data_IF_122111218355
#
_entry.id   IF_122111218355
#
_cell.length_a   1.000
_cell.length_b   1.000
_cell.length_c   1.000
_cell.angle_alpha   90.00
_cell.angle_beta   90.00
_cell.angle_gamma   90.00
#
_symmetry.space_group_name_H-M   'P 1'
#
loop_
_entity.id
_entity.type
_entity.pdbx_description
1 polymer ?
#
# COMPACT_ATOMS: atom_id res chain seq x y z
N UNK A 1 -0.44 -41.49 2.48
CA UNK A 1 -1.38 -40.62 2.48
C UNK A 1 -0.83 -38.93 2.73
N UNK A 2 -1.04 -38.19 1.22
CA UNK A 2 -0.87 -36.94 1.23
C UNK A 2 -1.38 -35.71 2.00
N UNK A 3 -0.39 -35.10 3.04
CA UNK A 3 -0.85 -34.22 3.59
C UNK A 3 -1.45 -33.00 3.19
N UNK A 4 -2.61 -32.64 2.89
CA UNK A 4 -3.30 -31.30 2.48
C UNK A 4 -2.95 -30.04 3.40
N UNK A 5 -2.16 -29.08 2.55
CA UNK A 5 -1.73 -27.84 3.36
C UNK A 5 -3.11 -27.28 4.12
N UNK A 6 -3.11 -27.27 5.50
CA UNK A 6 -3.74 -26.40 6.09
C UNK A 6 -3.78 -24.95 5.87
N UNK A 7 -4.93 -24.33 4.92
CA UNK A 7 -4.97 -23.15 4.59
C UNK A 7 -4.82 -22.44 5.87
N UNK A 8 -4.17 -21.85 6.50
CA UNK A 8 -3.86 -20.57 7.49
C UNK A 8 -5.30 -19.98 7.44
N UNK A 9 -5.74 -20.49 9.01
CA UNK A 9 -6.93 -19.29 8.83
C UNK A 9 -6.08 -17.84 9.44
N UNK A 10 -6.82 -17.24 8.61
CA UNK A 10 -6.26 -15.81 8.99
C UNK A 10 -6.95 -15.35 10.05
N UNK A 11 -5.93 -14.70 11.29
CA UNK A 11 -7.09 -14.48 12.60
C UNK A 11 -7.99 -13.36 12.14
N UNK A 12 -9.63 -13.33 12.64
CA UNK A 12 -10.59 -12.26 12.40
C UNK A 12 -10.07 -10.92 12.77
N UNK A 13 -9.39 -10.61 13.48
CA UNK A 13 -9.06 -9.48 13.63
C UNK A 13 -8.31 -8.37 12.37
N UNK A 14 -7.89 -9.74 11.33
CA UNK A 14 -6.57 -9.08 10.71
C UNK A 14 -7.79 -9.32 9.12
N UNK A 15 -8.58 -10.07 9.15
CA UNK A 15 -10.37 -9.68 8.30
C UNK A 15 -11.10 -8.84 7.92
N UNK A 16 -11.10 -8.16 9.54
CA UNK A 16 -11.76 -6.93 10.20
C UNK A 16 -10.75 -5.46 9.52
N UNK A 17 -9.47 -5.70 10.08
CA UNK A 17 -8.66 -4.64 9.11
C UNK A 17 -8.97 -4.75 7.81
N UNK A 18 -8.31 -5.67 7.32
CA UNK A 18 -8.63 -5.40 5.41
C UNK A 18 -9.55 -4.78 4.89
N UNK A 19 -10.75 -5.56 5.43
CA UNK A 19 -12.22 -5.14 5.13
C UNK A 19 -12.98 -3.52 5.50
N UNK A 20 -12.40 -3.29 6.38
CA UNK A 20 -12.24 -1.68 7.39
C UNK A 20 -11.51 -1.00 6.11
N UNK A 21 -9.96 -0.90 6.03
CA UNK A 21 -9.47 -0.81 4.99
C UNK A 21 -9.59 0.05 3.87
N UNK A 22 -9.98 -1.44 3.17
CA UNK A 22 -10.79 -1.26 1.90
C UNK A 22 -11.79 -0.60 1.71
N UNK A 23 -12.83 -0.57 2.85
CA UNK A 23 -14.32 0.18 2.72
C UNK A 23 -14.33 1.80 3.04
N UNK A 24 -13.05 2.06 4.04
CA UNK A 24 -12.56 3.69 4.50
C UNK A 24 -12.31 4.01 2.91
N UNK A 25 -10.94 3.61 2.09
CA UNK A 25 -10.48 3.68 1.25
C UNK A 25 -11.32 4.09 0.14
N UNK A 26 -12.30 2.96 0.04
CA UNK A 26 -13.32 3.22 -0.62
C UNK A 26 -14.40 4.47 -1.11
N UNK A 27 -14.65 4.83 0.55
CA UNK A 27 -16.23 5.76 0.69
C UNK A 27 -15.73 6.52 1.77
N UNK A 28 -14.53 6.90 1.98
CA UNK A 28 -14.27 7.65 3.24
C UNK A 28 -14.60 7.29 4.81
N UNK A 29 -13.90 7.54 5.77
CA UNK A 29 -14.23 7.28 6.93
C UNK A 29 -15.46 7.35 7.92
N UNK A 30 -16.01 8.47 7.18
CA UNK A 30 -17.25 8.82 7.62
C UNK A 30 -18.41 8.16 6.97
N UNK A 31 -18.13 8.02 5.91
CA UNK A 31 -19.23 7.25 5.11
C UNK A 31 -19.60 5.68 5.21
N UNK A 32 -18.58 5.19 6.35
CA UNK A 32 -19.18 3.63 6.61
C UNK A 32 -19.48 3.43 8.00
N UNK A 33 -20.20 2.09 7.93
CA UNK A 33 -20.67 2.29 9.39
C UNK A 33 -20.69 0.98 9.59
N UNK A 34 -20.38 0.74 10.76
CA UNK A 34 -19.66 -0.62 11.66
C UNK A 34 -20.13 -1.58 11.58
N UNK A 35 -21.56 -2.04 11.12
CA UNK A 35 -22.37 -2.72 10.97
C UNK A 35 -22.41 -3.04 9.40
N UNK A 36 -21.57 -1.92 8.69
CA UNK A 36 -21.65 -2.65 7.17
C UNK A 36 -19.58 -3.31 6.99
N UNK A 37 -18.51 -3.25 7.87
CA UNK A 37 -17.93 -3.57 8.27
C UNK A 37 -18.44 -5.29 8.66
N UNK A 38 -18.89 -5.47 9.52
CA UNK A 38 -19.38 -6.51 10.52
C UNK A 38 -19.83 -7.61 8.86
N UNK A 39 -21.14 -7.44 8.76
CA UNK A 39 -21.40 -7.94 6.96
C UNK A 39 -20.59 -7.94 5.98
N UNK A 40 -19.70 -6.78 6.16
CA UNK A 40 -18.55 -7.53 4.78
C UNK A 40 -17.62 -8.63 5.73
N UNK A 41 -17.43 -8.81 7.13
CA UNK A 41 -16.87 -10.04 7.37
C UNK A 41 -17.17 -11.37 7.78
N UNK A 42 -18.64 -11.01 7.48
CA UNK A 42 -19.78 -11.98 8.43
C UNK A 42 -19.93 -12.50 9.31
N UNK A 43 -19.87 -11.21 10.33
CA UNK A 43 -20.00 -11.27 12.07
C UNK A 43 -21.18 -10.50 11.94
N UNK A 44 -21.99 -10.21 13.01
CA UNK A 44 -22.65 -9.44 13.50
C UNK A 44 -22.29 -8.18 14.40
N UNK A 45 -22.85 -7.18 14.42
CA UNK A 45 -21.69 -5.70 15.22
C UNK A 45 -21.74 -5.97 16.73
N UNK A 46 -22.27 -6.59 17.55
CA UNK A 46 -21.99 -7.18 18.83
C UNK A 46 -20.51 -8.18 18.47
N UNK A 47 -20.60 -8.70 17.44
CA UNK A 47 -19.22 -9.32 17.37
C UNK A 47 -17.93 -8.55 17.04
N UNK A 48 -18.27 -7.69 16.43
CA UNK A 48 -17.21 -6.86 16.26
C UNK A 48 -16.54 -6.21 17.50
N UNK A 49 -17.77 -5.75 17.91
CA UNK A 49 -17.57 -4.90 19.15
C UNK A 49 -16.46 -5.69 19.96
N UNK A 50 -15.85 -7.00 19.79
CA UNK A 50 -15.32 -8.16 20.67
C UNK A 50 -13.99 -7.45 20.33
N UNK A 51 -13.59 -7.10 18.60
CA UNK A 51 -12.21 -7.14 18.31
C UNK A 51 -11.52 -5.34 18.26
N UNK A 52 -12.54 -4.31 18.18
CA UNK A 52 -12.55 -3.27 18.28
C UNK A 52 -13.57 -2.70 18.92
N UNK A 53 -13.21 -1.63 19.76
CA UNK A 53 -14.28 -0.70 20.30
C UNK A 53 -15.06 0.16 19.59
N UNK A 54 -14.87 0.71 18.56
CA UNK A 54 -15.35 1.28 17.22
C UNK A 54 -15.03 1.49 16.18
N UNK A 55 -15.05 1.95 15.45
CA UNK A 55 -14.35 2.38 14.16
C UNK A 55 -13.35 3.24 13.93
N UNK A 56 -13.56 4.50 14.90
CA UNK A 56 -12.17 4.96 15.60
C UNK A 56 -10.92 4.42 16.08
N UNK A 57 -10.98 3.56 16.65
CA UNK A 57 -10.22 2.46 16.67
C UNK A 57 -9.47 1.44 15.94
N UNK A 58 -10.40 1.31 14.77
CA UNK A 58 -10.16 0.68 13.57
C UNK A 58 -9.63 1.51 12.88
N UNK A 59 -9.64 2.86 12.52
CA UNK A 59 -8.61 3.52 12.00
C UNK A 59 -7.33 3.76 12.24
N UNK A 60 -7.31 3.80 13.83
CA UNK A 60 -6.49 4.38 14.93
C UNK A 60 -5.41 3.05 14.75
N UNK A 61 -5.86 2.00 14.49
CA UNK A 61 -4.97 0.64 14.47
C UNK A 61 -4.46 0.56 13.14
N UNK A 62 -5.58 0.85 12.35
CA UNK A 62 -4.70 0.94 10.86
C UNK A 62 -3.79 1.97 10.79
N UNK A 63 -4.10 2.78 11.03
CA UNK A 63 -2.74 3.92 10.73
C UNK A 63 -1.66 3.92 11.37
N UNK A 64 -1.94 3.38 12.69
CA UNK A 64 -0.55 3.26 13.52
C UNK A 64 0.03 2.17 13.25
N UNK A 65 -0.56 0.67 13.12
CA UNK A 65 -0.12 -0.25 12.77
C UNK A 65 0.85 -0.67 11.49
N UNK A 66 0.32 0.52 10.30
CA UNK A 66 1.16 0.55 8.84
C UNK A 66 1.98 1.19 9.50
N UNK A 67 2.26 2.26 10.02
CA UNK A 67 3.86 2.92 10.58
C UNK A 67 4.61 2.58 11.30
N UNK A 68 3.85 1.74 12.15
CA UNK A 68 4.96 0.90 13.03
C UNK A 68 5.52 -0.10 11.80
N UNK A 69 4.84 -1.02 11.55
CA UNK A 69 5.33 -2.08 10.13
C UNK A 69 6.47 -1.19 9.09
N UNK A 70 6.12 -0.26 8.65
CA UNK A 70 7.18 0.36 7.64
C UNK A 70 8.32 1.01 8.27
N UNK A 71 8.11 1.62 9.15
CA UNK A 71 9.30 1.70 10.33
C UNK A 71 10.34 0.38 10.34
N UNK A 72 10.04 -0.38 10.94
CA UNK A 72 10.57 -1.51 11.94
C UNK A 72 10.91 -2.46 10.68
N UNK A 73 9.91 -3.11 9.68
CA UNK A 73 10.62 -3.68 8.41
C UNK A 73 11.57 -2.65 7.61
N UNK A 74 11.47 -1.08 7.63
CA UNK A 74 12.73 -0.47 7.33
C UNK A 74 14.15 -0.36 7.71
N UNK A 75 13.87 -0.53 9.38
CA UNK A 75 15.12 -0.65 10.19
C UNK A 75 15.99 -2.10 10.08
N UNK A 76 14.95 -3.40 9.55
CA UNK A 76 15.29 -4.54 10.04
C UNK A 76 16.00 -4.77 8.32
N UNK A 77 15.70 -4.36 7.51
CA UNK A 77 16.17 -4.44 5.63
C UNK A 77 17.33 -3.70 5.73
N UNK A 78 17.57 -2.45 6.43
CA UNK A 78 18.70 -1.87 6.51
C UNK A 78 20.02 -2.35 7.30
N UNK A 79 19.17 -2.35 8.23
CA UNK A 79 20.59 -3.84 9.53
C UNK A 79 21.16 -4.62 8.64
N UNK A 80 20.58 -5.46 7.87
CA UNK A 80 20.64 -6.99 7.40
C UNK A 80 21.55 -6.19 6.31
N UNK A 81 21.69 -5.34 5.56
CA UNK A 81 21.95 -4.98 4.18
C UNK A 81 23.81 -4.66 3.86
N UNK A 82 24.61 -5.39 3.01
CA UNK A 82 25.83 -5.59 3.08
C UNK A 82 26.33 -4.14 3.16
N UNK A 83 25.80 -3.00 3.18
CA UNK A 83 25.98 -1.75 3.32
C UNK A 83 24.79 -0.68 2.57
N UNK A 84 25.67 0.47 2.39
CA UNK A 84 24.47 1.29 2.21
C UNK A 84 24.14 1.86 1.36
N UNK A 85 24.35 1.33 -0.40
CA UNK A 85 23.71 1.04 -1.19
C UNK A 85 22.73 -0.11 -1.92
N UNK A 86 23.29 -1.19 -0.61
CA UNK A 86 22.72 -2.22 -0.27
C UNK A 86 21.09 -2.20 0.47
N UNK A 87 21.50 -0.96 1.42
CA UNK A 87 20.18 -0.79 2.53
C UNK A 87 19.60 -0.11 1.65
N UNK A 88 19.68 1.45 0.89
CA UNK A 88 18.43 1.72 0.17
C UNK A 88 18.05 0.84 -0.44
N UNK A 89 18.62 0.15 -1.75
CA UNK A 89 17.99 -0.94 -2.18
C UNK A 89 16.66 -1.13 -1.61
N UNK A 90 17.27 -1.83 -0.37
CA UNK A 90 16.08 -2.56 0.58
C UNK A 90 15.01 -1.97 1.11
N UNK A 91 15.60 -0.78 1.00
CA UNK A 91 14.05 0.33 1.88
C UNK A 91 13.34 0.83 0.41
N UNK A 92 13.90 0.60 -0.98
CA UNK A 92 12.86 0.97 -2.15
C UNK A 92 12.32 0.24 -2.16
N UNK A 93 12.90 -1.30 -2.40
CA UNK A 93 12.01 -2.28 -2.36
C UNK A 93 10.92 -2.88 -1.41
N UNK A 94 11.26 -2.44 -0.21
CA UNK A 94 10.30 -2.74 0.57
C UNK A 94 9.21 -1.60 0.55
N UNK A 95 9.08 -0.36 -0.13
CA UNK A 95 8.25 0.63 0.13
C UNK A 95 7.09 0.62 -1.51
N UNK A 96 8.12 0.23 -2.11
CA UNK A 96 7.22 -0.62 -3.50
C UNK A 96 6.61 -1.68 -3.22
N UNK A 97 7.13 -2.85 -2.47
CA UNK A 97 6.00 -3.46 -2.07
C UNK A 97 4.88 -3.30 -1.56
N UNK A 98 4.81 -2.42 -0.51
CA UNK A 98 3.79 -1.29 0.33
C UNK A 98 3.07 -0.96 -0.63
N UNK A 99 3.85 0.27 -1.52
CA UNK A 99 2.52 0.48 -2.37
C UNK A 99 1.80 -0.06 -3.24
N UNK A 100 2.51 -1.09 -3.61
CA UNK A 100 1.44 -1.80 -4.51
C UNK A 100 0.48 -3.15 -3.73
N UNK A 101 0.92 -3.47 -3.09
CA UNK A 101 0.04 -4.55 -2.26
C UNK A 101 -1.04 -3.64 -0.86
N UNK A 102 -0.30 -2.53 -0.70
CA UNK A 102 -1.23 -2.02 0.54
C UNK A 102 -1.61 -0.52 0.04
N UNK A 103 -2.18 -0.52 -0.82
CA UNK A 103 -2.24 0.92 -1.63
C UNK A 103 -3.99 2.09 -1.08
N UNK A 104 -5.03 0.76 -0.57
CA UNK A 104 -5.42 1.26 0.23
C UNK A 104 -5.11 1.75 1.56
N UNK A 105 -4.10 1.80 2.36
CA UNK A 105 -3.84 2.53 3.67
C UNK A 105 -2.65 3.17 3.02
N UNK A 106 -2.39 3.09 2.14
CA UNK A 106 -1.56 4.73 1.17
C UNK A 106 -2.81 5.75 1.59
N UNK A 107 -4.02 5.83 1.00
CA UNK A 107 -5.49 6.50 0.44
C UNK A 107 -5.73 6.80 1.79
N UNK A 108 -5.78 5.52 2.70
CA UNK A 108 -6.14 6.38 4.37
C UNK A 108 -5.21 7.40 4.86
N UNK A 109 -3.99 6.96 4.74
CA UNK A 109 -2.54 7.84 5.44
C UNK A 109 -3.49 9.49 5.01
N UNK A 110 -3.48 9.49 3.31
CA UNK A 110 -3.27 10.75 2.68
C UNK A 110 -4.84 11.36 3.19
N UNK A 111 -5.62 10.82 3.58
CA UNK A 111 -6.98 11.44 3.53
C UNK A 111 -7.66 11.26 5.02
N UNK A 112 -7.38 10.36 5.59
CA UNK A 112 -8.67 10.39 6.89
C UNK A 112 -7.32 10.49 7.94
N UNK A 113 -6.13 10.95 7.97
CA UNK A 113 -5.21 11.45 9.52
C UNK A 113 -5.90 12.19 9.86
N UNK A 114 -7.05 13.34 9.61
CA UNK A 114 -7.73 13.96 10.75
C UNK A 114 -8.87 13.11 11.11
N UNK A 115 -9.32 12.67 10.84
CA UNK A 115 -10.22 11.75 11.92
C UNK A 115 -9.76 10.91 13.00
N UNK A 116 -8.27 10.73 13.24
CA UNK A 116 -7.46 10.15 14.13
C UNK A 116 -7.71 11.16 15.85
N UNK A 117 -7.93 10.98 16.70
CA UNK A 117 -7.90 11.28 18.09
C UNK A 117 -6.44 12.00 18.29
N UNK A 118 -6.35 12.87 18.80
CA UNK A 118 -5.02 14.10 19.08
C UNK A 118 -3.82 13.18 19.03
N UNK A 119 -3.89 12.12 20.12
CA UNK A 119 -2.75 11.40 20.79
C UNK A 119 -2.06 10.45 19.56
N UNK A 120 -3.41 9.51 19.44
CA UNK A 120 -2.88 8.62 17.38
C UNK A 120 -2.67 9.84 16.54
N UNK A 121 -3.10 10.45 16.08
CA UNK A 121 -2.08 11.49 15.29
C UNK A 121 -0.58 11.97 15.15
N UNK A 122 -0.93 12.41 16.52
CA UNK A 122 0.22 12.48 17.16
C UNK A 122 1.48 11.40 16.97
N UNK A 123 0.68 9.94 17.57
CA UNK A 123 1.90 8.97 17.09
C UNK A 123 2.37 8.59 16.08
N UNK A 124 1.19 8.43 14.78
CA UNK A 124 1.51 8.15 13.52
C UNK A 124 2.16 9.15 12.59
N UNK A 125 1.79 10.48 13.30
CA UNK A 125 3.37 11.81 12.98
C UNK A 125 4.60 11.35 13.30
N UNK A 126 4.68 11.30 14.66
CA UNK A 126 5.99 10.70 15.22
C UNK A 126 6.58 9.56 14.14
N UNK A 127 5.98 8.16 14.35
CA UNK A 127 6.63 6.94 13.07
C UNK A 127 6.63 7.51 12.05
N UNK A 128 6.15 8.15 11.31
CA UNK A 128 6.35 8.93 10.03
C UNK A 128 7.89 9.51 10.02
N UNK A 129 8.04 10.81 10.53
CA UNK A 129 9.11 11.16 11.02
C UNK A 129 10.08 10.21 11.02
N UNK A 130 10.26 9.37 11.97
CA UNK A 130 11.36 8.78 12.40
C UNK A 130 11.57 7.54 10.93
N UNK A 131 10.82 7.29 9.99
CA UNK A 131 10.37 6.44 9.12
C UNK A 131 11.82 7.55 7.86
N UNK A 132 10.96 8.97 7.63
CA UNK A 132 11.93 9.55 6.79
C UNK A 132 13.40 9.56 7.26
N UNK A 133 13.49 9.70 8.70
CA UNK A 133 14.67 10.16 8.81
C UNK A 133 15.96 8.61 8.94
N UNK A 134 15.23 7.46 8.92
CA UNK A 134 15.98 6.31 8.39
C UNK A 134 16.27 6.34 7.12
N UNK A 135 14.99 6.77 5.86
CA UNK A 135 15.71 7.22 5.05
C UNK A 135 16.58 8.09 4.02
N UNK A 136 16.35 9.38 5.07
CA UNK A 136 17.09 10.55 5.07
C UNK A 136 18.93 10.28 5.19
N UNK A 137 19.38 9.53 6.44
CA UNK A 137 20.07 8.63 6.77
C UNK A 137 20.86 7.64 6.09
N UNK A 138 20.10 6.97 5.13
CA UNK A 138 20.06 5.31 4.25
C UNK A 138 20.98 6.43 3.22
N UNK A 139 20.29 7.37 2.64
CA UNK A 139 20.76 8.02 1.58
C UNK A 139 21.67 8.50 1.20
N UNK A 140 21.68 9.53 2.54
CA UNK A 140 23.37 9.80 3.00
C UNK A 140 24.07 9.20 2.71
N UNK A 141 24.10 7.95 3.57
CA UNK A 141 25.06 7.13 3.88
C UNK A 141 25.53 6.29 2.02
N UNK A 142 24.87 6.21 1.08
CA UNK A 142 24.55 5.88 0.03
C UNK A 142 25.63 6.89 -1.37
N UNK A 143 24.76 8.24 -1.01
CA UNK A 143 25.42 9.09 -1.78
C UNK A 143 26.45 10.41 -1.38
N UNK A 144 27.87 9.82 -1.46
CA UNK A 144 28.62 11.18 -0.59
C UNK A 144 28.38 12.56 -1.21
N UNK A 145 27.86 12.88 -2.11
CA UNK A 145 27.63 14.39 -2.37
C UNK A 145 26.15 14.34 -1.21
N UNK A 146 25.36 14.04 -0.69
CA UNK A 146 24.32 14.17 -0.38
C UNK A 146 25.18 14.10 1.22
N UNK A 147 26.10 13.45 1.90
CA UNK A 147 26.95 13.35 3.22
C UNK A 147 27.28 14.48 3.81
N UNK A 148 27.38 15.72 2.66
CA UNK A 148 27.79 16.91 3.13
C UNK A 148 26.76 18.04 4.12
N UNK A 149 27.12 18.39 5.32
CA UNK A 149 26.50 19.19 6.52
C UNK A 149 25.33 20.16 5.94
N UNK A 150 25.53 20.65 4.39
CA UNK A 150 24.85 21.62 4.01
C UNK A 150 23.70 21.51 3.06
N UNK A 151 23.83 19.43 2.31
CA UNK A 151 23.10 18.75 1.83
C UNK A 151 21.86 18.18 2.36
N UNK A 152 21.92 17.98 3.44
CA UNK A 152 20.77 17.61 4.13
C UNK A 152 19.45 18.16 4.10
N UNK A 153 19.11 19.25 3.82
CA UNK A 153 17.45 19.63 3.11
C UNK A 153 17.89 19.40 1.66
N UNK A 154 18.55 18.91 0.56
CA UNK A 154 18.45 18.30 -0.38
C UNK A 154 17.94 16.96 -0.18
N UNK A 155 19.08 16.34 0.14
CA UNK A 155 18.62 14.72 0.90
C UNK A 155 16.87 14.27 1.38
N UNK A 156 16.28 15.51 2.10
CA UNK A 156 15.19 14.86 2.69
C UNK A 156 14.27 15.52 1.43
N UNK A 157 14.22 16.72 0.50
CA UNK A 157 13.64 16.64 -0.32
C UNK A 157 13.63 15.84 -0.99
N UNK A 158 14.43 14.70 -1.38
CA UNK A 158 14.77 13.79 -2.28
C UNK A 158 13.60 12.82 -1.68
N UNK A 159 13.48 12.45 -0.31
CA UNK A 159 13.11 11.35 -0.12
C UNK A 159 11.98 11.76 -0.24
N UNK A 160 11.20 12.92 0.25
CA UNK A 160 9.86 13.32 0.26
C UNK A 160 9.32 13.06 -1.67
N UNK A 161 10.30 13.71 -2.00
CA UNK A 161 10.15 13.83 -3.78
C UNK A 161 9.74 11.80 -4.55
N UNK A 162 10.92 11.03 -3.58
CA UNK A 162 10.68 9.78 -4.00
C UNK A 162 9.33 8.83 -3.54
N UNK A 163 8.77 9.73 -2.27
CA UNK A 163 7.46 9.26 -1.33
C UNK A 163 6.59 9.40 -2.07
N UNK A 164 6.50 10.93 -2.57
CA UNK A 164 5.46 10.97 -3.55
C UNK A 164 5.01 10.35 -4.82
N UNK A 165 6.38 9.96 -5.20
CA UNK A 165 6.28 9.27 -6.54
C UNK A 165 5.87 7.70 -6.19
N UNK A 166 6.15 7.05 -5.40
CA UNK A 166 5.59 6.16 -4.89
C UNK A 166 4.38 5.74 -4.14
N UNK A 167 3.51 6.92 -3.52
CA UNK A 167 2.33 6.63 -3.02
C UNK A 167 1.68 7.08 -3.93
N UNK A 168 1.63 7.93 -5.64
CA UNK A 168 0.98 8.16 -6.44
C UNK A 168 0.32 6.76 -6.93
N UNK A 169 0.58 6.09 -7.23
CA UNK A 169 0.96 5.07 -8.66
C UNK A 169 -0.27 4.25 -7.91
N UNK A 170 -0.87 4.29 -7.08
CA UNK A 170 -2.06 3.20 -6.87
C UNK A 170 -3.24 4.29 -7.31
N UNK A 171 -3.10 5.55 -6.87
CA UNK A 171 -4.15 6.25 -7.52
C UNK A 171 -4.54 6.60 -9.40
N UNK A 172 -2.99 6.56 -9.52
CA UNK A 172 -2.93 6.93 -11.47
C UNK A 172 -3.14 5.66 -11.78
N UNK A 173 -2.91 4.33 -11.24
CA UNK A 173 -3.03 3.39 -12.87
C UNK A 173 -4.26 2.45 -12.20
N UNK A 174 -4.95 3.05 -11.48
CA UNK A 174 -6.53 1.78 -11.19
C UNK A 174 -5.96 0.48 -10.78
N UNK A 175 -4.47 0.31 -10.28
CA UNK A 175 -4.98 -1.01 -9.73
C UNK A 175 -5.64 -1.56 -8.70
N UNK A 176 -6.43 -2.41 -8.90
CA UNK A 176 -7.40 -2.71 -7.41
C UNK A 176 -6.32 -4.07 -7.51
N UNK A 177 -6.53 -3.74 -5.98
CA UNK A 177 -6.11 -5.14 -5.06
C UNK A 177 -6.73 -6.63 -5.38
N UNK A 178 -6.04 -7.17 -5.64
CA UNK A 178 -5.75 -8.75 -6.42
C UNK A 178 -6.95 -8.76 -5.03
N UNK A 179 -8.10 -9.56 -6.02
CA UNK A 179 -9.81 -9.93 -5.22
C UNK A 179 -9.31 -11.31 -5.41
N UNK A 180 -8.47 -11.88 -3.99
CA UNK A 180 -8.80 -13.15 -3.73
C UNK A 180 -10.00 -13.69 -3.81
N UNK A 181 -9.70 -14.72 -4.89
CA UNK A 181 -11.11 -15.70 -5.24
C UNK A 181 -11.62 -15.88 -4.38
N UNK A 182 -12.95 -15.46 -4.21
CA UNK A 182 -14.63 -15.75 -4.06
C UNK A 182 -14.62 -17.12 -3.79
N UNK A 183 -15.17 -18.11 -3.22
CA UNK A 183 -15.63 -19.39 -3.38
C UNK A 183 -17.14 -18.97 -3.83
N UNK A 184 -16.73 -19.62 -5.57
CA UNK A 184 -17.71 -19.59 -6.16
C UNK A 184 -19.20 -20.41 -5.26
N UNK A 185 -20.30 -19.75 -4.87
CA UNK A 185 -21.62 -20.30 -4.15
C UNK A 185 -21.46 -21.12 -5.62
N UNK A 186 -22.15 -22.62 -5.07
CA UNK A 186 -22.84 -24.13 -6.30
C UNK A 186 -23.69 -23.18 -7.00
N UNK A 187 -23.86 -23.61 -8.34
CA UNK A 187 -24.79 -22.99 -9.44
C UNK A 187 -26.23 -24.08 -9.24
N UNK A 188 -27.19 -23.29 -8.71
CA UNK A 188 -28.31 -24.34 -9.04
C UNK A 188 -28.75 -24.30 -10.22
N UNK A 189 -29.57 -25.65 -10.62
CA UNK A 189 -30.08 -25.59 -11.85
C UNK A 189 -31.27 -25.49 -12.17
N UNK A 190 -31.63 -24.53 -12.80
CA UNK A 190 -33.15 -23.57 -13.21
C UNK A 190 -33.39 -24.45 -14.69
N UNK A 191 -34.03 -25.11 -14.76
CA UNK A 191 -34.77 -25.92 -15.28
C UNK A 191 -35.99 -24.57 -16.50
N UNK A 192 -35.70 -25.14 -17.80
CA UNK A 192 -36.75 -25.15 -19.19
C UNK A 192 -37.86 -23.74 -19.17
N UNK A 193 -37.45 -23.26 -20.83
CA UNK A 193 -38.81 -23.04 -21.78
C UNK A 193 -38.65 -21.59 -22.05
N UNK A 194 -37.87 -21.00 -23.48
CA UNK A 194 -39.12 -20.84 -24.57
C UNK A 194 -38.51 -19.97 -25.49
N UNK A 195 -38.77 -20.88 -27.10
CA UNK A 195 -37.88 -19.93 -28.28
C UNK A 195 -38.68 -18.88 -28.08
N UNK A 196 -37.34 -17.87 -28.41
CA UNK A 196 -37.86 -17.26 -30.07
C UNK A 196 -36.64 -16.46 -30.49
N UNK A 197 -36.64 -16.22 -31.70
CA UNK A 197 -35.83 -16.05 -32.96
C UNK A 197 -35.72 -14.78 -32.93
N UNK A 198 -34.67 -14.27 -32.77
CA UNK A 198 -34.40 -12.78 -33.58
C UNK A 198 -33.14 -12.94 -33.89
N UNK A 199 -32.46 -12.92 -34.98
CA UNK A 199 -31.26 -12.70 -35.63
C UNK A 199 -30.95 -10.86 -35.23
N UNK A 200 -29.69 -10.49 -34.44
CA UNK A 200 -29.44 -9.69 -34.56
C UNK A 200 -27.39 -9.66 -34.10
N UNK A 201 -27.40 -9.09 -35.54
CA UNK A 201 -25.95 -8.64 -35.40
C UNK A 201 -24.98 -8.47 -34.20
N UNK A 202 -23.70 -8.89 -34.56
CA UNK A 202 -22.91 -8.59 -33.59
C UNK A 202 -22.46 -7.11 -33.76
N UNK A 203 -22.94 -6.16 -32.09
CA UNK A 203 -22.44 -5.01 -32.22
C UNK A 203 -21.47 -5.06 -31.27
N UNK A 204 -20.22 -4.77 -32.27
CA UNK A 204 -18.80 -4.87 -31.36
C UNK A 204 -18.42 -3.24 -30.38
N UNK A 205 -19.19 -3.46 -29.72
CA UNK A 205 -18.97 -2.59 -28.49
C UNK A 205 -18.06 -2.87 -27.49
N UNK A 206 -16.95 -3.13 -27.56
CA UNK A 206 -15.59 -3.03 -26.56
C UNK A 206 -14.87 -2.49 -26.72
N UNK A 207 -14.31 -0.99 -27.80
CA UNK A 207 -13.44 -0.30 -27.85
C UNK A 207 -13.06 0.62 -26.10
N UNK A 208 -13.60 0.31 -25.46
CA UNK A 208 -12.87 0.52 -24.22
C UNK A 208 -11.09 0.42 -24.11
N UNK A 209 -10.78 1.35 -24.38
CA UNK A 209 -8.62 1.35 -24.43
C UNK A 209 -8.49 1.02 -23.18
N UNK A 210 -8.25 -0.42 -22.62
CA UNK A 210 -7.52 -0.45 -21.39
C UNK A 210 -5.91 -0.28 -21.69
N UNK A 211 -5.95 1.09 -20.83
CA UNK A 211 -4.44 1.38 -20.81
C UNK A 211 -3.91 -0.10 -20.02
N UNK A 212 -2.87 -0.51 -20.90
CA UNK A 212 -2.17 -1.76 -20.76
C UNK A 212 -1.44 -2.00 -19.36
N UNK A 213 -2.15 -1.91 -18.17
CA UNK A 213 -1.48 -1.85 -16.74
C UNK A 213 -0.42 -3.16 -16.60
N UNK A 214 0.73 -2.59 -16.44
CA UNK A 214 1.92 -3.06 -16.19
C UNK A 214 2.08 -4.58 -15.24
N UNK A 215 2.07 -5.39 -15.31
CA UNK A 215 2.57 -6.85 -14.65
C UNK A 215 3.33 -6.29 -13.42
N UNK A 216 2.57 -6.66 -12.45
CA UNK A 216 2.68 -6.23 -11.17
C UNK A 216 4.63 -5.97 -11.03
N UNK A 217 5.26 -7.54 -11.44
CA UNK A 217 6.70 -7.56 -11.19
C UNK A 217 7.10 -6.14 -11.97
N UNK A 218 6.55 -5.84 -13.03
CA UNK A 218 7.54 -5.00 -13.70
C UNK A 218 7.10 -3.79 -13.87
N UNK A 219 5.88 -3.59 -12.61
CA UNK A 219 5.82 -1.81 -11.83
C UNK A 219 6.72 -1.89 -11.22
N UNK A 220 6.93 -2.31 -10.11
CA UNK A 220 7.94 -3.18 -9.09
C UNK A 220 8.73 -2.48 -9.66
N UNK A 221 9.55 -3.06 -10.78
CA UNK A 221 11.41 -2.68 -10.84
C UNK A 221 11.16 -1.25 -11.95
N UNK A 222 10.09 -0.99 -12.53
CA UNK A 222 9.99 0.34 -12.87
C UNK A 222 10.21 1.27 -11.95
N UNK A 223 9.29 1.09 -10.93
CA UNK A 223 9.03 1.91 -9.46
C UNK A 223 10.48 2.00 -9.08
N UNK A 224 11.52 1.03 -8.86
CA UNK A 224 12.88 1.08 -8.16
C UNK A 224 13.32 1.62 -8.83
N UNK A 225 14.00 1.59 -10.01
CA UNK A 225 14.45 2.35 -10.86
C UNK A 225 14.15 3.98 -11.19
N UNK A 226 12.89 3.73 -11.21
CA UNK A 226 12.65 5.53 -10.82
C UNK A 226 13.12 6.06 -9.72
N UNK A 227 12.48 5.66 -8.45
CA UNK A 227 13.51 6.05 -7.34
C UNK A 227 14.74 5.78 -7.17
N UNK A 228 15.85 4.97 -7.66
CA UNK A 228 16.72 4.96 -7.79
C UNK A 228 17.51 6.12 -8.64
N UNK A 229 17.30 6.63 -9.57
CA UNK A 229 17.09 7.74 -10.33
C UNK A 229 17.41 9.03 -10.17
N UNK A 230 15.49 9.37 -9.25
CA UNK A 230 15.15 10.63 -8.72
C UNK A 230 16.84 10.56 -7.20
N UNK A 231 17.25 9.80 -6.67
CA UNK A 231 18.65 9.92 -5.61
C UNK A 231 19.26 10.23 -6.37
N UNK A 232 20.13 9.84 -7.34
CA UNK A 232 21.09 10.20 -7.96
C UNK A 232 20.97 11.12 -8.75
N UNK A 233 19.92 11.42 -8.94
CA UNK A 233 19.99 12.97 -9.65
C UNK A 233 20.03 13.74 -8.17
N UNK A 234 19.72 13.90 -7.48
CA UNK A 234 20.11 14.93 -6.48
C UNK A 234 21.01 14.82 -5.48
N UNK A 235 21.52 13.75 -6.17
CA UNK A 235 23.35 13.38 -5.31
C UNK A 235 24.17 14.38 -6.45
N UNK A 236 23.76 14.75 -7.93
CA UNK A 236 23.99 15.62 -8.98
C UNK A 236 25.33 14.53 -10.18
N UNK A 237 25.89 15.24 -10.65
CA UNK A 237 26.72 14.02 -11.94
C UNK A 237 27.81 13.99 -10.47
N UNK A 238 28.05 12.77 -10.73
CA UNK A 238 29.94 12.43 -9.71
C UNK A 238 30.71 13.20 -9.91
N UNK A 239 30.84 13.86 -9.03
CA UNK A 239 31.93 15.40 -9.38
C UNK A 239 33.17 15.38 -10.61
N UNK A 240 33.28 15.49 -11.41
CA UNK A 240 34.29 15.86 -12.86
C UNK A 240 34.68 16.97 -11.52
N UNK A 241 35.87 16.27 -10.91
CA UNK A 241 37.05 16.87 -10.27
C UNK A 241 37.95 17.46 -11.39
N UNK A 242 37.40 18.66 -11.36
CA UNK A 242 38.29 19.72 -12.62
C UNK A 242 39.84 19.48 -11.62
N UNK A 243 40.83 19.33 -12.50
CA UNK A 243 42.05 19.47 -12.57
C UNK A 243 42.23 21.02 -11.86
#
# INVERSE_FOLDING_TARGET
MPNSPVASVTPRRDQIRREAARLFAARGFLGVGVDEIGKAVGISGPGLYRHFPGKDAMLADLLIGISERLLDEGRRRSAAAAGPAAALNALISGHVDFALDDSDLITLHDRELLHLKEEDRRRVRRLQREYVELWVATVRAAFPALAAPTAGPAARAAVHAVFGLLNSTPHSLGVRPSAQAQPQAPSEPSSLTATATATAMPADRDGGSRIGLLPRGEMATLLHRLAQGAFAAAAGPDGEQGD
#
